data_IF_834178760223
#
_entry.id   IF_834178760223
#
_cell.length_a   1.000
_cell.length_b   1.000
_cell.length_c   1.000
_cell.angle_alpha   90.00
_cell.angle_beta   90.00
_cell.angle_gamma   90.00
#
_symmetry.space_group_name_H-M   'P 1'
#
loop_
_entity.id
_entity.type
_entity.pdbx_description
1 polymer ?
#
# COMPACT_ATOMS: atom_id res chain seq x y z
N UNK A 1 -8.74 -15.77 2.60
CA UNK A 1 -8.87 -15.87 4.43
C UNK A 1 -9.81 -16.75 4.71
N UNK A 2 -10.58 -17.48 4.64
CA UNK A 2 -12.05 -17.77 4.95
C UNK A 2 -11.46 -19.53 4.26
N UNK A 3 -10.95 -20.37 3.38
CA UNK A 3 -10.34 -21.20 3.06
C UNK A 3 -9.39 -21.39 3.47
N UNK A 4 -8.19 -20.63 3.78
CA UNK A 4 -6.91 -21.23 5.20
C UNK A 4 -7.37 -21.16 6.56
N UNK A 5 -8.19 -20.29 6.85
CA UNK A 5 -9.40 -20.62 8.23
C UNK A 5 -9.49 -22.08 8.24
N UNK A 6 -10.21 -22.71 7.57
CA UNK A 6 -11.06 -23.52 7.21
C UNK A 6 -9.98 -24.98 7.21
N UNK A 7 -9.14 -25.06 6.10
CA UNK A 7 -7.92 -25.67 6.23
C UNK A 7 -6.90 -26.23 6.96
N UNK A 8 -7.35 -25.21 8.57
CA UNK A 8 -5.74 -24.85 9.26
C UNK A 8 -5.07 -24.95 8.63
N UNK A 9 -4.52 -23.49 7.82
CA UNK A 9 -3.10 -23.48 6.77
C UNK A 9 -2.63 -22.34 7.68
N UNK A 10 -2.19 -22.37 8.80
CA UNK A 10 -1.57 -21.43 9.77
C UNK A 10 -0.31 -20.52 8.58
N UNK A 11 0.51 -20.87 8.00
CA UNK A 11 0.80 -20.58 7.09
C UNK A 11 0.56 -19.05 6.64
N UNK A 12 -0.60 -19.52 5.36
CA UNK A 12 -0.54 -19.52 4.74
C UNK A 12 -2.13 -18.09 5.10
N UNK A 13 -2.39 -17.71 6.43
CA UNK A 13 -2.92 -17.06 7.24
C UNK A 13 -2.40 -15.93 8.10
N UNK A 14 -1.09 -16.14 7.85
CA UNK A 14 -0.20 -14.92 8.28
C UNK A 14 0.34 -14.05 7.06
N UNK A 15 0.63 -14.82 5.82
CA UNK A 15 0.85 -14.02 4.70
C UNK A 15 -0.48 -13.39 4.30
N UNK A 16 -1.05 -13.47 4.54
CA UNK A 16 -2.76 -13.29 3.97
C UNK A 16 -3.20 -12.08 4.70
N UNK A 17 -2.52 -12.12 6.25
CA UNK A 17 -3.20 -11.42 7.13
C UNK A 17 -2.33 -10.02 6.66
N UNK A 18 -0.82 -10.22 6.69
CA UNK A 18 -0.22 -9.05 6.28
C UNK A 18 -0.45 -8.14 4.81
N UNK A 19 -0.67 -9.04 3.90
CA UNK A 19 -1.56 -8.65 2.21
C UNK A 19 -2.41 -7.96 2.38
N UNK A 20 -3.60 -8.32 3.58
CA UNK A 20 -4.94 -7.97 3.67
C UNK A 20 -4.62 -6.46 4.31
N UNK A 21 -3.63 -6.48 5.48
CA UNK A 21 -3.52 -4.84 6.22
C UNK A 21 -2.33 -4.19 5.07
N UNK A 22 -1.64 -4.20 4.45
CA UNK A 22 -0.62 -3.86 3.33
C UNK A 22 -2.03 -3.23 2.79
N UNK A 23 -3.35 -3.82 1.57
CA UNK A 23 -4.20 -3.43 0.85
C UNK A 23 -4.66 -2.49 1.31
N UNK A 24 -5.25 -2.22 2.78
CA UNK A 24 -5.60 -1.31 3.31
C UNK A 24 -5.06 0.03 3.23
N UNK A 25 -3.64 -0.12 3.20
CA UNK A 25 -2.79 1.41 3.45
C UNK A 25 -2.87 1.73 2.23
N UNK A 26 -2.30 0.73 0.90
CA UNK A 26 -1.73 0.99 -0.34
C UNK A 26 -3.54 1.80 -0.87
N UNK A 27 -4.70 1.23 -0.58
CA UNK A 27 -5.49 1.86 -0.86
C UNK A 27 -6.28 3.03 -0.91
N UNK A 28 -5.82 3.49 0.44
CA UNK A 28 -5.49 4.72 1.05
C UNK A 28 -4.79 5.83 0.54
N UNK A 29 -3.75 5.28 0.55
CA UNK A 29 -2.43 6.38 -0.64
C UNK A 29 -3.04 6.36 -1.41
N UNK A 30 -2.97 5.36 -2.42
CA UNK A 30 -3.79 5.50 -3.60
C UNK A 30 -5.40 6.46 -3.73
N UNK A 31 -6.17 6.44 -2.69
CA UNK A 31 -7.04 7.28 -2.55
C UNK A 31 -6.64 8.79 -2.44
N UNK A 32 -5.63 8.78 -1.80
CA UNK A 32 -4.98 10.61 -1.08
C UNK A 32 -4.54 10.90 -2.17
N UNK A 33 -3.77 10.55 -3.10
CA UNK A 33 -2.79 11.19 -3.92
C UNK A 33 -4.15 11.21 -5.57
N UNK A 34 -5.15 10.55 -5.44
CA UNK A 34 -6.01 10.95 -6.36
C UNK A 34 -6.49 12.25 -6.32
N UNK A 35 -7.10 12.15 -4.56
CA UNK A 35 -7.92 13.53 -3.86
C UNK A 35 -7.10 14.77 -4.10
N UNK A 36 -5.54 14.85 -4.08
CA UNK A 36 -4.59 15.33 -4.48
C UNK A 36 -4.53 15.87 -5.83
N UNK A 37 -4.57 15.24 -6.98
CA UNK A 37 -5.04 15.22 -7.93
C UNK A 37 -5.62 15.84 -8.65
N UNK A 38 -7.04 15.15 -8.34
CA UNK A 38 -8.87 16.45 -8.46
C UNK A 38 -8.49 17.88 -7.95
N UNK A 39 -7.38 17.86 -7.12
CA UNK A 39 -7.58 19.24 -6.10
C UNK A 39 -6.60 20.30 -6.92
N UNK A 40 -5.15 19.56 -7.45
CA UNK A 40 -4.55 20.38 -8.81
C UNK A 40 -4.87 20.76 -9.91
N UNK A 41 -6.20 20.02 -10.28
CA UNK A 41 -6.61 20.19 -11.90
C UNK A 41 -4.99 20.46 -12.82
N UNK A 42 -5.61 21.56 -13.47
CA UNK A 42 -4.80 22.41 -14.65
C UNK A 42 -3.33 22.93 -14.23
N UNK A 43 -2.94 22.74 -12.50
CA UNK A 43 -2.01 23.75 -12.40
C UNK A 43 -0.54 22.82 -12.52
N UNK A 44 0.23 23.04 -13.76
CA UNK A 44 1.31 22.55 -13.68
C UNK A 44 2.44 22.62 -12.88
N UNK A 45 2.50 23.63 -11.85
CA UNK A 45 3.61 23.49 -11.05
C UNK A 45 3.38 23.14 -9.74
N UNK A 46 1.82 22.81 -9.08
CA UNK A 46 1.53 22.15 -8.10
C UNK A 46 1.51 20.24 -8.57
N UNK A 47 1.40 20.32 -10.04
CA UNK A 47 1.63 18.53 -10.22
C UNK A 47 3.05 18.72 -9.78
N UNK A 48 4.19 19.28 -10.33
CA UNK A 48 5.24 18.80 -10.31
C UNK A 48 6.35 18.74 -8.99
N UNK A 49 5.50 19.35 -8.13
CA UNK A 49 5.70 19.67 -6.43
C UNK A 49 5.03 18.28 -5.73
N UNK A 50 4.20 17.74 -6.43
CA UNK A 50 3.94 16.46 -6.10
C UNK A 50 4.42 15.77 -6.92
N UNK A 51 4.90 15.76 -7.59
CA UNK A 51 5.73 14.44 -8.40
C UNK A 51 6.94 14.51 -7.57
N UNK A 52 7.92 15.68 -7.11
CA UNK A 52 9.13 15.32 -6.45
C UNK A 52 8.76 14.71 -4.80
N UNK A 53 7.23 15.52 -4.44
CA UNK A 53 7.27 14.42 -3.15
C UNK A 53 6.95 12.78 -3.24
N UNK A 54 6.08 12.51 -4.15
CA UNK A 54 5.87 11.10 -4.62
C UNK A 54 7.35 10.46 -4.66
N UNK A 55 8.30 10.41 -5.41
CA UNK A 55 9.49 10.19 -5.57
C UNK A 55 10.61 10.39 -4.02
N UNK A 56 10.32 10.80 -3.50
CA UNK A 56 10.81 10.58 -2.28
C UNK A 56 9.73 9.07 -1.13
N UNK A 57 9.12 8.45 -1.66
CA UNK A 57 8.26 7.41 -0.56
C UNK A 57 9.33 6.08 -0.81
N UNK A 58 8.62 5.41 0.30
CA UNK A 58 9.93 4.14 0.65
C UNK A 58 8.65 3.20 0.54
N UNK A 59 8.99 1.79 -0.48
CA UNK A 59 8.59 0.91 -0.67
C UNK A 59 7.51 0.08 0.69
N UNK A 60 6.78 -0.40 0.29
CA UNK A 60 6.00 -1.33 1.60
C UNK A 60 6.87 -2.06 2.47
N UNK A 61 7.15 -2.66 3.90
CA UNK A 61 7.94 -3.08 4.02
C UNK A 61 7.50 -4.76 4.49
N UNK A 62 7.90 -5.88 3.74
CA UNK A 62 7.10 -7.26 4.25
C UNK A 62 7.07 -7.63 5.65
N UNK A 63 6.77 -8.60 6.49
CA UNK A 63 6.74 -8.88 8.03
C UNK A 63 8.06 -9.20 7.84
N UNK A 64 8.13 -8.84 9.26
CA UNK A 64 9.73 -9.15 9.94
C UNK A 64 10.37 -10.48 9.74
N UNK A 65 9.53 -11.82 9.18
CA UNK A 65 10.06 -12.91 9.14
C UNK A 65 10.24 -13.36 7.97
N UNK A 66 9.75 -12.43 6.70
CA UNK A 66 10.40 -12.18 5.48
C UNK A 66 11.30 -11.40 4.98
N UNK A 67 12.10 -10.87 5.71
CA UNK A 67 13.11 -9.55 5.86
C UNK A 67 14.50 -10.42 5.85
N UNK A 68 14.62 -12.15 6.04
CA UNK A 68 15.88 -12.85 6.56
C UNK A 68 16.47 -13.50 5.54
N UNK A 69 15.51 -13.88 4.11
CA UNK A 69 16.59 -14.10 3.12
C UNK A 69 17.31 -13.26 2.15
#
# INVERSE_FOLDING_TARGET
>A
YALAVKENDYASQMELQWFVTEQVEEEKNAGDIVGQLERIGDQTMALLMLDQQLATRLPPQPPAGEQAE
#
